data_IF_868996025267
#
_entry.id   IF_868996025267
#
_cell.length_a   1.000
_cell.length_b   1.000
_cell.length_c   1.000
_cell.angle_alpha   90.00
_cell.angle_beta   90.00
_cell.angle_gamma   90.00
#
_symmetry.space_group_name_H-M   'P 1'
#
loop_
_entity.id
_entity.type
_entity.pdbx_description
1 polymer ?
#
# COMPACT_ATOMS: atom_id res chain seq x y z
N UNK A 1 -0.91 55.90 88.31
CA UNK A 1 -0.27 54.54 87.54
C UNK A 1 -0.50 54.34 86.30
N UNK A 2 0.54 55.17 85.61
CA UNK A 2 1.52 54.53 84.32
C UNK A 2 1.57 53.17 84.29
N UNK A 3 1.60 52.80 82.74
CA UNK A 3 2.86 52.45 81.89
C UNK A 3 2.55 52.30 80.49
N UNK A 4 2.69 53.05 79.91
CA UNK A 4 4.50 52.50 78.82
C UNK A 4 4.07 51.33 77.32
N UNK A 5 3.75 51.74 76.24
CA UNK A 5 4.48 51.79 74.96
C UNK A 5 4.03 49.80 74.08
N UNK A 6 4.41 50.51 73.14
CA UNK A 6 4.78 49.58 71.81
C UNK A 6 4.04 49.83 70.71
N UNK A 7 4.36 50.51 69.47
CA UNK A 7 5.38 49.83 68.56
C UNK A 7 4.45 49.23 67.48
N UNK A 8 4.22 49.31 65.97
CA UNK A 8 4.49 49.05 65.26
C UNK A 8 4.12 49.45 63.70
N UNK A 9 5.10 50.48 62.76
CA UNK A 9 4.84 50.74 61.48
C UNK A 9 4.35 48.98 60.89
N UNK A 10 4.12 49.56 59.57
CA UNK A 10 3.31 48.81 58.25
C UNK A 10 3.27 49.16 57.25
N UNK A 11 4.27 49.63 56.49
CA UNK A 11 3.57 50.31 55.13
C UNK A 11 3.44 49.72 54.26
N UNK A 12 2.02 49.91 53.11
CA UNK A 12 2.61 49.88 51.77
C UNK A 12 1.70 48.07 51.35
N UNK A 13 0.63 47.85 51.12
CA UNK A 13 -0.22 47.22 50.27
C UNK A 13 -0.36 47.68 48.98
N UNK A 14 0.22 46.60 47.95
CA UNK A 14 0.30 46.82 46.44
C UNK A 14 0.85 46.11 45.89
N UNK A 15 1.51 44.71 45.64
CA UNK A 15 1.76 43.56 44.89
C UNK A 15 0.46 43.06 43.86
N UNK A 16 1.03 43.83 42.37
CA UNK A 16 -0.63 43.39 41.25
C UNK A 16 0.63 42.31 40.85
N UNK A 17 -0.37 41.14 41.01
CA UNK A 17 -0.18 39.82 40.52
C UNK A 17 -0.85 40.02 39.09
N UNK A 18 -0.04 40.63 38.07
CA UNK A 18 -0.57 40.34 36.45
C UNK A 18 0.03 38.63 36.15
N UNK A 19 -1.20 38.18 36.09
CA UNK A 19 -1.41 36.61 35.69
C UNK A 19 -1.17 36.30 34.58
N UNK A 20 -0.26 36.70 33.18
CA UNK A 20 -0.86 36.80 32.10
C UNK A 20 -0.54 34.96 31.40
N UNK A 21 -1.50 34.55 31.88
CA UNK A 21 -1.92 32.91 31.57
C UNK A 21 -1.66 32.73 30.07
N UNK A 22 -0.59 33.05 28.37
CA UNK A 22 -0.62 32.29 27.32
C UNK A 22 -0.26 30.72 27.71
N UNK A 23 -1.58 29.96 27.90
CA UNK A 23 -1.93 28.53 27.08
C UNK A 23 -2.39 28.13 25.93
N UNK A 24 -1.73 29.04 25.31
CA UNK A 24 -1.85 28.30 23.72
C UNK A 24 -2.17 26.91 23.58
N UNK A 25 -2.86 26.38 24.00
CA UNK A 25 -3.24 24.98 24.10
C UNK A 25 -4.53 25.03 22.20
N UNK A 26 -3.67 24.19 21.26
CA UNK A 26 -4.20 24.13 20.29
C UNK A 26 -5.27 23.84 20.09
N UNK A 27 -6.67 24.26 19.96
CA UNK A 27 -8.10 23.67 20.06
C UNK A 27 -7.63 22.04 19.32
N UNK A 28 -8.89 21.46 20.19
CA UNK A 28 -8.64 20.08 19.80
C UNK A 28 -9.36 20.17 18.34
N UNK A 29 -8.53 18.53 17.59
CA UNK A 29 -8.64 18.60 16.05
C UNK A 29 -10.83 18.23 16.16
N UNK A 30 -10.80 18.32 15.44
CA UNK A 30 -13.13 18.65 14.91
C UNK A 30 -13.46 18.14 13.97
N UNK A 31 -14.45 17.89 12.57
CA UNK A 31 -15.18 17.91 11.78
C UNK A 31 -14.77 16.18 10.80
N UNK A 32 -15.26 16.53 9.54
CA UNK A 32 -15.27 15.00 9.03
C UNK A 32 -13.45 15.11 7.95
N UNK A 33 -13.27 14.34 7.56
CA UNK A 33 -12.53 13.70 6.65
C UNK A 33 -12.19 12.59 5.72
N UNK A 34 -13.05 13.24 4.41
CA UNK A 34 -13.22 12.39 3.14
C UNK A 34 -11.93 11.62 2.46
N UNK A 35 -11.95 10.11 2.65
CA UNK A 35 -10.92 9.23 2.14
C UNK A 35 -11.92 8.41 1.08
N UNK A 36 -11.30 8.44 0.25
CA UNK A 36 -11.66 7.49 -1.05
C UNK A 36 -10.21 6.53 -1.99
N UNK A 37 -10.76 5.36 -2.28
CA UNK A 37 -9.30 5.14 -3.23
C UNK A 37 -9.47 3.46 -3.69
N UNK A 38 -8.37 3.01 -4.00
CA UNK A 38 -7.43 1.37 -4.00
C UNK A 38 -8.01 0.32 -2.60
N UNK A 39 -8.71 -0.82 -2.83
CA UNK A 39 -9.01 -1.50 -1.73
C UNK A 39 -7.50 -2.07 -1.11
N UNK A 40 -7.03 -2.14 -1.33
CA UNK A 40 -5.45 -2.72 -1.20
C UNK A 40 -5.05 -1.53 -0.07
N UNK A 41 -5.29 -0.64 -0.38
CA UNK A 41 -4.69 0.81 0.47
C UNK A 41 -5.92 0.95 1.64
N UNK A 42 -6.86 0.17 2.10
CA UNK A 42 -8.17 0.80 1.96
C UNK A 42 -7.81 0.27 3.87
N UNK A 43 -7.54 -1.24 4.03
CA UNK A 43 -6.59 -0.94 5.49
C UNK A 43 -5.75 -0.19 6.46
N UNK A 44 -5.11 -0.15 5.34
CA UNK A 44 -3.51 1.30 5.76
C UNK A 44 -4.23 2.20 6.45
N UNK A 45 -5.53 2.86 5.55
CA UNK A 45 -6.04 4.25 5.90
C UNK A 45 -7.19 3.75 6.92
N UNK A 46 -7.99 2.94 7.00
CA UNK A 46 -8.82 2.68 8.03
C UNK A 46 -7.77 2.93 9.64
N UNK A 47 -6.76 1.96 9.65
CA UNK A 47 -6.04 2.26 10.47
C UNK A 47 -5.37 3.47 10.87
N UNK A 48 -4.46 4.17 10.05
CA UNK A 48 -4.57 5.36 9.88
C UNK A 48 -5.95 6.42 10.47
N UNK A 49 -7.18 6.44 10.15
CA UNK A 49 -8.36 6.81 10.65
C UNK A 49 -8.67 6.74 12.14
N UNK A 50 -8.42 5.30 12.94
CA UNK A 50 -8.52 4.36 14.08
C UNK A 50 -7.40 5.35 14.56
N UNK A 51 -6.31 5.40 14.57
CA UNK A 51 -5.16 6.18 14.95
C UNK A 51 -5.56 7.40 15.06
N UNK A 52 -6.13 8.01 14.65
CA UNK A 52 -6.19 9.97 14.56
C UNK A 52 -7.54 9.93 15.48
N UNK A 53 -8.71 8.78 15.19
CA UNK A 53 -9.77 8.74 16.34
C UNK A 53 -9.50 8.93 17.87
N UNK A 54 -8.95 7.82 17.82
CA UNK A 54 -8.48 7.69 19.54
C UNK A 54 -7.43 8.92 20.23
N UNK A 55 -6.83 9.49 19.31
CA UNK A 55 -6.39 10.84 20.19
C UNK A 55 -7.23 12.09 19.71
N UNK A 56 -7.84 12.49 18.60
CA UNK A 56 -8.86 13.62 17.95
C UNK A 56 -10.40 12.92 17.90
N UNK A 57 -11.13 12.59 18.80
CA UNK A 57 -12.65 11.91 18.83
C UNK A 57 -13.12 12.73 18.30
N UNK A 58 -13.28 13.83 18.09
CA UNK A 58 -13.96 14.68 17.60
C UNK A 58 -13.90 14.46 15.94
N UNK A 59 -13.07 14.12 15.49
CA UNK A 59 -12.85 13.83 13.94
C UNK A 59 -13.41 12.42 13.63
N UNK A 60 -13.91 12.68 12.18
CA UNK A 60 -14.66 11.29 11.79
C UNK A 60 -14.21 11.33 10.43
N UNK A 61 -13.15 10.31 10.32
CA UNK A 61 -12.93 9.85 9.01
C UNK A 61 -13.46 8.47 8.41
N UNK A 62 -14.08 9.10 7.00
CA UNK A 62 -14.86 8.16 6.21
C UNK A 62 -13.89 7.58 4.76
N UNK A 63 -13.47 6.38 4.49
CA UNK A 63 -12.89 5.67 4.01
C UNK A 63 -13.95 4.52 3.17
N UNK A 64 -13.75 5.34 1.51
CA UNK A 64 -14.51 4.55 0.37
C UNK A 64 -13.47 3.65 -0.34
N UNK A 65 -13.78 2.52 -1.12
CA UNK A 65 -13.16 1.69 -1.68
C UNK A 65 -13.54 1.52 -3.37
N UNK A 66 -13.87 2.83 -3.80
CA UNK A 66 -13.95 2.99 -5.33
C UNK A 66 -13.22 3.14 -6.36
N UNK A 67 -11.94 2.52 -5.98
CA UNK A 67 -10.42 2.41 -6.71
C UNK A 67 -10.09 3.14 -7.63
N UNK A 68 -8.90 3.64 -7.49
CA UNK A 68 -7.97 4.42 -7.76
C UNK A 68 -8.03 5.53 -8.93
N UNK A 69 -8.86 4.97 -10.04
CA UNK A 69 -9.47 5.71 -11.07
C UNK A 69 -10.44 6.99 -9.94
N UNK A 70 -11.79 6.59 -9.62
CA UNK A 70 -12.87 6.81 -9.42
C UNK A 70 -12.17 7.60 -8.01
N UNK A 71 -11.40 7.49 -7.27
CA UNK A 71 -11.21 8.35 -6.32
C UNK A 71 -10.30 9.29 -6.73
N UNK A 72 -9.39 9.28 -7.69
CA UNK A 72 -8.93 10.62 -8.82
C UNK A 72 -10.06 11.64 -9.07
N UNK A 73 -11.01 10.70 -10.10
CA UNK A 73 -12.52 11.74 -10.21
C UNK A 73 -12.82 12.59 -9.33
N UNK A 74 -13.31 11.65 -8.16
CA UNK A 74 -13.90 12.63 -7.04
C UNK A 74 -13.03 13.51 -6.13
N UNK A 75 -11.50 13.29 -6.32
CA UNK A 75 -10.64 14.05 -5.94
C UNK A 75 -10.13 15.36 -6.88
N UNK A 76 -10.11 15.35 -7.73
CA UNK A 76 -10.28 16.26 -8.62
C UNK A 76 -11.54 17.35 -8.60
N UNK A 77 -12.43 16.24 -8.45
CA UNK A 77 -14.06 16.87 -8.22
C UNK A 77 -14.03 18.12 -7.09
N UNK A 78 -13.35 17.87 -6.33
CA UNK A 78 -13.45 18.28 -4.88
C UNK A 78 -14.45 17.77 -3.52
N UNK A 79 -14.47 16.43 -4.23
CA UNK A 79 -15.48 15.87 -3.09
C UNK A 79 -15.35 14.71 -2.15
N UNK A 80 -13.92 14.54 -2.22
CA UNK A 80 -13.31 14.28 -1.39
C UNK A 80 -11.56 14.70 -0.82
N UNK A 81 -10.90 14.65 0.68
CA UNK A 81 -9.95 15.33 0.77
C UNK A 81 -8.95 14.23 0.91
N UNK A 82 -9.15 13.08 0.50
CA UNK A 82 -7.76 12.41 0.13
C UNK A 82 -7.95 10.94 -0.83
N UNK A 83 -7.27 11.16 -2.05
CA UNK A 83 -7.12 9.83 -2.53
C UNK A 83 -6.16 8.95 -2.42
N UNK A 84 -6.68 7.37 -1.94
CA UNK A 84 -5.60 6.37 -1.52
C UNK A 84 -5.67 5.74 -2.83
N UNK A 85 -4.68 5.58 -3.29
CA UNK A 85 -4.08 5.55 -4.94
C UNK A 85 -3.01 4.46 -5.04
N UNK A 86 -3.37 3.14 -5.83
CA UNK A 86 -2.47 2.32 -6.31
C UNK A 86 -1.40 2.79 -7.67
N UNK A 87 -1.53 3.24 -8.32
CA UNK A 87 -0.83 3.82 -9.33
C UNK A 87 -0.38 5.56 -9.16
N UNK A 88 0.49 5.97 -9.88
CA UNK A 88 0.56 7.56 -9.93
C UNK A 88 -0.82 8.02 -10.51
N UNK A 89 -1.02 9.28 -10.68
CA UNK A 89 -2.62 9.64 -11.40
C UNK A 89 -2.13 10.28 -13.12
N UNK A 90 -3.02 9.44 -13.85
CA UNK A 90 -2.55 9.67 -15.44
C UNK A 90 -2.06 10.51 -15.68
N UNK A 91 -1.13 11.47 -15.73
CA UNK A 91 -0.70 12.31 -16.51
C UNK A 91 -1.37 13.32 -17.77
N UNK A 92 -1.27 11.91 -18.68
CA UNK A 92 -2.46 12.38 -19.89
C UNK A 92 -3.98 12.87 -19.73
N UNK A 93 -4.77 12.34 -18.58
CA UNK A 93 -5.90 12.24 -18.63
C UNK A 93 -6.51 12.80 -17.14
N UNK A 94 -5.90 11.88 -16.37
CA UNK A 94 -6.88 12.83 -14.92
C UNK A 94 -5.81 14.03 -14.43
N UNK A 95 -4.84 14.12 -14.73
CA UNK A 95 -3.88 15.44 -13.98
C UNK A 95 -4.44 16.88 -14.80
N UNK A 96 -4.43 16.67 -16.48
CA UNK A 96 -5.65 17.79 -16.78
C UNK A 96 -7.23 18.07 -16.25
N UNK A 97 -7.43 16.67 -15.98
CA UNK A 97 -9.16 17.09 -15.44
C UNK A 97 -9.20 17.78 -14.15
N UNK A 98 -7.83 17.25 -13.38
CA UNK A 98 -7.59 18.08 -12.16
C UNK A 98 -7.21 19.70 -11.98
N UNK A 99 -6.57 20.14 -13.39
CA UNK A 99 -6.35 21.18 -13.48
C UNK A 99 -7.73 21.84 -14.49
N UNK A 100 -8.50 21.21 -15.15
CA UNK A 100 -9.95 22.32 -15.69
C UNK A 100 -10.60 22.29 -14.32
N UNK A 101 -10.54 21.81 -13.94
CA UNK A 101 -11.22 21.92 -12.28
C UNK A 101 -11.02 22.82 -11.76
N UNK A 102 -9.75 23.26 -11.28
CA UNK A 102 -8.94 24.23 -10.55
C UNK A 102 -8.60 23.22 -9.00
N UNK A 103 -9.13 21.87 -9.34
CA UNK A 103 -8.09 21.30 -7.98
C UNK A 103 -7.07 20.97 -8.48
N UNK A 104 -6.10 21.15 -7.07
CA UNK A 104 -4.87 20.93 -7.14
C UNK A 104 -4.07 19.99 -5.91
N UNK A 105 -3.66 18.90 -6.05
CA UNK A 105 -3.53 17.86 -5.38
C UNK A 105 -1.87 17.52 -5.42
N UNK A 106 -1.65 17.19 -3.96
CA UNK A 106 -0.18 16.74 -3.54
C UNK A 106 -0.39 14.96 -3.47
N UNK A 107 0.80 14.55 -3.85
CA UNK A 107 1.41 12.84 -4.07
C UNK A 107 2.26 12.82 -2.81
N UNK A 108 2.27 11.98 -1.87
CA UNK A 108 2.38 11.28 -0.95
C UNK A 108 3.12 10.37 -0.94
N UNK A 109 3.82 9.27 -1.30
CA UNK A 109 4.12 8.00 -1.17
C UNK A 109 3.97 7.65 -0.02
N UNK A 110 3.24 6.37 0.62
CA UNK A 110 2.99 5.81 1.93
C UNK A 110 3.56 4.70 1.80
N UNK A 111 3.70 3.24 1.53
CA UNK A 111 3.79 1.97 1.12
C UNK A 111 3.89 1.78 -0.51
N UNK A 112 4.28 0.24 -0.52
CA UNK A 112 4.25 -0.25 -1.50
C UNK A 112 3.84 -1.48 -1.74
N UNK A 113 3.47 -2.19 -2.77
CA UNK A 113 2.40 -3.35 -2.67
C UNK A 113 2.88 -4.47 -4.10
N UNK A 114 2.72 -5.66 -4.22
CA UNK A 114 3.16 -6.08 -4.65
C UNK A 114 3.04 -8.23 -4.52
N UNK A 115 2.65 -8.91 -6.09
CA UNK A 115 1.96 -9.79 -6.00
C UNK A 115 3.24 -11.13 -6.29
N UNK A 116 3.85 -11.57 -5.69
CA UNK A 116 4.73 -12.53 -6.23
C UNK A 116 4.50 -13.90 -6.18
N UNK A 117 5.38 -14.61 -7.62
CA UNK A 117 5.14 -15.70 -8.29
C UNK A 117 5.75 -16.75 -7.17
N UNK A 118 4.80 -17.79 -6.75
CA UNK A 118 5.50 -19.21 -6.15
C UNK A 118 5.34 -20.43 -6.37
N UNK A 119 5.78 -21.25 -6.39
CA UNK A 119 5.87 -22.79 -6.05
C UNK A 119 6.20 -23.92 -5.31
N UNK A 120 5.47 -24.69 -5.08
CA UNK A 120 6.12 -25.98 -4.41
C UNK A 120 7.81 -25.71 -4.28
N UNK A 121 8.50 -26.16 -3.48
CA UNK A 121 10.01 -27.02 -3.64
C UNK A 121 10.25 -28.05 -3.80
N UNK A 122 9.12 -29.14 -3.69
CA UNK A 122 8.89 -30.61 -3.86
C UNK A 122 8.51 -30.64 -5.78
N UNK A 123 8.69 -29.10 -6.75
CA UNK A 123 8.80 -29.28 -7.92
C UNK A 123 10.52 -29.34 -8.03
N UNK A 124 10.99 -29.01 -7.60
CA UNK A 124 12.77 -28.84 -7.52
C UNK A 124 13.36 -30.46 -7.92
N UNK A 125 12.58 -31.49 -6.63
CA UNK A 125 12.91 -33.11 -6.38
C UNK A 125 12.58 -33.93 -7.27
N UNK A 126 11.31 -33.83 -8.45
CA UNK A 126 10.30 -34.57 -9.05
C UNK A 126 11.39 -34.68 -10.50
N UNK A 127 12.03 -33.73 -10.74
CA UNK A 127 12.77 -33.64 -11.64
C UNK A 127 14.40 -33.52 -12.48
N UNK A 128 14.94 -34.50 -12.11
CA UNK A 128 16.21 -34.54 -12.03
C UNK A 128 17.29 -34.11 -12.22
N UNK A 129 17.01 -33.73 -13.66
CA UNK A 129 17.53 -32.55 -14.41
C UNK A 129 17.18 -31.07 -14.52
N UNK A 130 16.24 -30.64 -14.33
CA UNK A 130 15.95 -29.48 -14.73
C UNK A 130 14.74 -28.70 -13.83
N UNK A 131 14.44 -29.29 -12.73
CA UNK A 131 13.34 -29.04 -11.75
C UNK A 131 13.14 -27.52 -10.97
N UNK A 132 13.53 -27.08 -11.14
CA UNK A 132 13.52 -25.66 -10.52
C UNK A 132 13.45 -24.97 -11.55
N UNK A 133 12.02 -24.29 -11.08
CA UNK A 133 11.48 -22.59 -12.00
C UNK A 133 12.02 -21.25 -11.22
N UNK A 134 13.43 -21.09 -12.05
CA UNK A 134 13.92 -19.59 -11.30
C UNK A 134 13.58 -18.89 -11.64
N UNK A 135 12.63 -18.15 -12.94
CA UNK A 135 12.17 -17.20 -13.64
C UNK A 135 11.69 -17.33 -14.69
N UNK A 136 10.62 -16.41 -14.92
CA UNK A 136 9.85 -16.60 -15.83
C UNK A 136 9.46 -14.99 -16.18
N UNK A 137 9.18 -15.21 -17.79
CA UNK A 137 8.85 -13.82 -18.51
C UNK A 137 7.60 -13.56 -18.17
N UNK A 138 7.21 -12.52 -18.26
CA UNK A 138 5.83 -11.74 -17.73
C UNK A 138 4.76 -12.77 -18.80
N UNK A 139 5.06 -12.95 -20.38
CA UNK A 139 4.60 -13.39 -21.30
C UNK A 139 4.03 -15.53 -20.88
N UNK A 140 5.27 -15.45 -20.31
CA UNK A 140 4.76 -17.17 -19.68
C UNK A 140 4.07 -17.00 -19.00
N UNK A 141 3.73 -16.12 -17.82
CA UNK A 141 3.31 -15.85 -17.00
C UNK A 141 1.40 -16.04 -17.68
N UNK A 142 1.54 -14.81 -18.40
CA UNK A 142 0.41 -14.69 -19.48
C UNK A 142 -0.17 -15.73 -19.93
N UNK A 143 1.07 -16.60 -20.94
CA UNK A 143 0.26 -17.65 -21.01
C UNK A 143 -0.25 -19.43 -20.50
N UNK A 144 -0.01 -18.93 -19.33
CA UNK A 144 -0.66 -19.64 -18.15
C UNK A 144 -2.15 -19.32 -17.82
N UNK A 145 -2.70 -17.84 -17.50
CA UNK A 145 -3.04 -17.17 -16.95
C UNK A 145 -4.23 -16.88 -17.71
N UNK A 146 -3.86 -16.19 -18.90
CA UNK A 146 -4.81 -15.71 -19.77
C UNK A 146 -6.35 -16.77 -20.31
N UNK A 147 -7.43 -15.60 -20.47
CA UNK A 147 -8.26 -16.22 -20.71
C UNK A 147 -8.35 -17.49 -22.17
N UNK A 148 -8.74 -18.63 -22.09
CA UNK A 148 -8.97 -19.12 -22.94
C UNK A 148 -7.64 -19.93 -23.42
N UNK A 149 -6.71 -20.17 -22.02
CA UNK A 149 -5.14 -21.02 -22.45
C UNK A 149 -5.60 -22.54 -21.86
N UNK A 150 -4.87 -23.02 -23.07
CA UNK A 150 -4.97 -24.22 -23.06
C UNK A 150 -3.50 -25.03 -22.87
N UNK A 151 -2.90 -24.26 -21.78
CA UNK A 151 -1.46 -24.86 -20.86
C UNK A 151 -2.00 -25.54 -20.24
N UNK A 152 -1.80 -26.60 -20.04
CA UNK A 152 -2.01 -27.33 -18.75
C UNK A 152 -0.70 -28.13 -18.08
N UNK A 153 0.74 -27.99 -18.83
CA UNK A 153 2.12 -28.67 -18.40
C UNK A 153 3.02 -27.69 -18.57
N UNK A 154 3.93 -27.70 -18.19
CA UNK A 154 5.18 -26.65 -17.79
C UNK A 154 5.76 -26.62 -18.79
N UNK A 155 5.95 -27.68 -19.37
CA UNK A 155 6.89 -28.10 -20.94
C UNK A 155 5.94 -26.71 -22.08
N UNK A 156 4.99 -27.21 -21.80
CA UNK A 156 4.52 -26.31 -22.72
C UNK A 156 5.05 -24.72 -22.81
N UNK A 157 5.89 -23.75 -21.60
CA UNK A 157 6.00 -22.83 -21.91
C UNK A 157 7.46 -22.10 -22.61
N UNK A 158 7.72 -23.58 -22.92
CA UNK A 158 9.03 -23.47 -23.41
C UNK A 158 10.26 -23.91 -22.51
N UNK A 159 11.70 -22.49 -22.55
CA UNK A 159 12.49 -22.31 -22.11
C UNK A 159 11.95 -21.11 -20.87
N UNK A 160 12.79 -21.48 -19.59
CA UNK A 160 13.25 -20.13 -18.68
C UNK A 160 14.22 -18.91 -18.94
N UNK A 161 14.19 -17.95 -19.12
CA UNK A 161 14.84 -17.08 -19.67
C UNK A 161 16.25 -16.86 -19.44
N UNK A 162 16.75 -17.83 -18.48
CA UNK A 162 18.00 -18.00 -18.18
C UNK A 162 18.84 -19.88 -19.54
N UNK A 163 17.96 -19.83 -20.19
CA UNK A 163 18.58 -21.19 -20.99
C UNK A 163 18.41 -22.22 -20.21
N UNK A 164 17.40 -22.65 -19.54
CA UNK A 164 16.93 -23.48 -18.76
C UNK A 164 15.75 -24.50 -19.43
N UNK A 165 15.56 -25.64 -19.87
CA UNK A 165 14.38 -26.16 -20.12
C UNK A 165 13.02 -25.79 -18.89
N UNK A 166 11.53 -25.84 -19.17
CA UNK A 166 10.87 -25.84 -18.39
C UNK A 166 10.83 -27.48 -17.79
N UNK A 167 10.29 -27.18 -16.25
CA UNK A 167 10.00 -28.91 -15.78
C UNK A 167 8.79 -29.63 -16.63
N UNK A 168 9.00 -31.00 -16.81
CA UNK A 168 7.85 -31.70 -17.67
C UNK A 168 6.88 -31.62 -16.10
N UNK A 169 5.78 -31.90 -16.35
CA UNK A 169 4.62 -31.91 -15.55
C UNK A 169 3.02 -30.88 -15.58
N UNK A 170 2.00 -31.79 -15.00
CA UNK A 170 0.48 -30.64 -15.14
C UNK A 170 0.69 -29.84 -14.31
N UNK A 171 0.39 -28.52 -14.26
CA UNK A 171 0.51 -27.30 -13.82
C UNK A 171 -1.08 -27.30 -13.28
N UNK A 172 -0.97 -27.07 -11.54
CA UNK A 172 -2.21 -26.62 -11.31
C UNK A 172 -2.11 -25.06 -10.47
N UNK A 173 -3.00 -24.22 -11.07
CA UNK A 173 -2.90 -23.00 -10.61
C UNK A 173 -4.10 -22.61 -9.49
N UNK A 174 -3.23 -21.60 -8.93
CA UNK A 174 -3.75 -20.94 -7.26
C UNK A 174 -3.28 -19.58 -7.29
N UNK A 175 -4.76 -19.15 -7.13
CA UNK A 175 -4.90 -17.65 -6.87
C UNK A 175 -6.48 -16.53 -6.13
N UNK A 176 -6.33 -15.81 -6.24
CA UNK A 176 -7.09 -15.05 -5.94
C UNK A 176 -8.29 -14.94 -6.39
N UNK A 177 -9.70 -15.42 -5.63
CA UNK A 177 -10.72 -14.82 -6.79
C UNK A 177 -11.25 -13.67 -7.51
N UNK A 178 -11.79 -14.12 -8.92
CA UNK A 178 -12.59 -12.22 -9.40
C UNK A 178 -13.19 -11.59 -8.52
N UNK A 179 -12.82 -10.36 -9.12
CA UNK A 179 -13.48 -9.05 -8.15
C UNK A 179 -13.01 -8.67 -6.78
N UNK A 180 -12.02 -9.61 -6.52
CA UNK A 180 -10.64 -9.08 -5.64
C UNK A 180 -9.23 -8.02 -6.26
N UNK A 181 -9.16 -7.24 -5.41
CA UNK A 181 -8.09 -6.13 -5.71
C UNK A 181 -6.83 -7.02 -6.46
N UNK A 182 -6.66 -8.02 -6.14
CA UNK A 182 -5.18 -8.93 -6.41
C UNK A 182 -5.34 -9.63 -7.24
N UNK A 183 -6.69 -10.35 -7.49
CA UNK A 183 -6.73 -10.92 -9.36
C UNK A 183 -7.14 -9.97 -9.70
N UNK A 184 -8.01 -8.52 -9.74
CA UNK A 184 -7.60 -6.97 -10.66
C UNK A 184 -6.39 -7.04 -11.42
N UNK A 185 -5.35 -6.99 -9.90
CA UNK A 185 -4.63 -6.18 -10.23
C UNK A 185 -3.31 -7.38 -11.28
N UNK A 186 -3.35 -8.90 -10.57
CA UNK A 186 -2.72 -9.96 -11.56
C UNK A 186 -2.68 -9.68 -12.91
N UNK A 187 -4.46 -9.69 -13.26
CA UNK A 187 -4.83 -9.80 -14.79
C UNK A 187 -4.54 -8.58 -15.19
N UNK A 188 -4.87 -7.62 -14.75
CA UNK A 188 -4.34 -6.03 -15.46
C UNK A 188 -3.07 -6.13 -15.81
N UNK A 189 -2.07 -6.37 -15.15
CA UNK A 189 -0.57 -6.48 -14.91
C UNK A 189 -0.09 -7.75 -16.18
N UNK A 190 -0.75 -8.48 -16.08
CA UNK A 190 0.14 -9.85 -16.37
C UNK A 190 -1.14 -10.14 -18.10
N UNK A 191 -1.91 -10.19 -17.84
CA UNK A 191 -3.43 -10.36 -19.00
C UNK A 191 -3.59 -9.27 -19.73
N UNK A 192 -3.41 -7.93 -19.64
CA UNK A 192 -3.46 -6.60 -20.10
C UNK A 192 -4.67 -6.32 -20.17
N UNK A 193 -5.79 -7.24 -19.61
CA UNK A 193 -7.10 -6.95 -19.49
C UNK A 193 -7.68 -7.01 -18.00
N UNK A 194 -8.12 -5.78 -17.08
CA UNK A 194 -8.64 -6.24 -15.89
C UNK A 194 -9.18 -6.88 -16.01
N UNK A 195 -9.50 -7.88 -14.68
CA UNK A 195 -10.68 -9.28 -14.12
C UNK A 195 -10.75 -10.18 -15.64
N UNK A 196 -9.71 -10.46 -16.55
CA UNK A 196 -9.80 -11.16 -17.26
C UNK A 196 -8.67 -12.87 -17.50
N UNK A 197 -9.02 -13.79 -16.60
CA UNK A 197 -8.33 -14.58 -16.59
C UNK A 197 -8.80 -15.89 -17.22
N UNK A 198 -8.29 -17.07 -17.07
CA UNK A 198 -8.95 -18.71 -17.04
C UNK A 198 -9.22 -18.79 -15.93
N UNK A 199 -10.49 -19.78 -16.00
CA UNK A 199 -11.35 -20.17 -14.71
C UNK A 199 -11.31 -21.23 -14.20
N UNK A 200 -10.07 -22.17 -14.19
CA UNK A 200 -10.01 -23.27 -14.17
C UNK A 200 -9.11 -23.54 -13.26
N UNK A 201 -8.79 -22.87 -12.18
CA UNK A 201 -7.75 -22.38 -11.15
C UNK A 201 -8.74 -22.51 -9.74
N UNK A 202 -8.03 -22.95 -8.87
CA UNK A 202 -8.23 -22.53 -7.36
C UNK A 202 -7.96 -21.51 -6.77
N UNK A 203 -9.29 -21.10 -6.34
CA UNK A 203 -9.01 -19.49 -6.26
C UNK A 203 -9.35 -19.64 -4.58
N UNK A 204 -8.80 -18.72 -3.39
CA UNK A 204 -9.03 -17.97 -2.33
C UNK A 204 -8.86 -16.81 -2.39
N UNK A 205 -9.90 -15.79 -1.38
CA UNK A 205 -9.22 -14.58 -1.13
C UNK A 205 -8.31 -14.56 0.26
N UNK A 206 -7.58 -15.57 0.49
CA UNK A 206 -6.60 -15.89 1.80
C UNK A 206 -5.58 -16.49 1.37
N UNK A 207 -4.77 -15.30 1.18
CA UNK A 207 -2.83 -15.81 0.49
C UNK A 207 -3.09 -17.10 1.61
N UNK A 208 -2.56 -16.98 2.87
CA UNK A 208 -2.67 -18.26 3.83
C UNK A 208 -3.30 -19.70 3.62
N UNK A 209 -4.41 -19.75 3.01
CA UNK A 209 -5.01 -20.72 2.19
C UNK A 209 -4.10 -21.15 0.98
N UNK A 210 -4.09 -20.19 0.23
CA UNK A 210 -3.44 -20.16 -1.42
C UNK A 210 -2.43 -21.21 -0.72
N UNK A 211 -0.96 -20.31 -0.28
CA UNK A 211 0.23 -20.93 0.30
C UNK A 211 -0.04 -22.36 0.85
N UNK A 212 -0.83 -22.82 1.59
CA UNK A 212 -1.42 -24.25 2.51
C UNK A 212 -1.56 -24.99 1.41
N UNK A 213 -2.27 -24.84 -0.03
CA UNK A 213 -2.81 -25.38 -1.11
C UNK A 213 -1.45 -25.57 -2.04
N UNK A 214 -1.11 -24.62 -1.87
CA UNK A 214 0.52 -24.86 -3.10
C UNK A 214 0.92 -25.65 -2.11
N UNK A 215 1.45 -25.48 -0.70
CA UNK A 215 2.43 -26.39 -0.28
C UNK A 215 2.02 -28.21 -0.38
N UNK A 216 0.58 -28.32 -0.60
CA UNK A 216 0.13 -29.81 -0.89
C UNK A 216 0.08 -30.48 -2.50
N UNK A 217 0.36 -29.25 -3.19
CA UNK A 217 0.55 -29.48 -4.65
C UNK A 217 1.44 -29.56 -4.66
N UNK A 218 2.45 -30.28 -5.00
CA UNK A 218 4.34 -30.60 -5.40
C UNK A 218 4.22 -29.83 -7.15
N UNK A 219 3.44 -29.54 -7.75
CA UNK A 219 2.73 -28.79 -9.11
C UNK A 219 2.43 -27.43 -8.80
N UNK A 220 1.76 -27.47 -7.97
CA UNK A 220 1.09 -25.90 -8.07
C UNK A 220 2.09 -24.78 -8.00
N UNK A 221 1.46 -24.06 -8.85
CA UNK A 221 1.51 -22.38 -9.13
C UNK A 221 0.85 -21.51 -8.73
N UNK A 222 1.35 -20.53 -8.18
CA UNK A 222 0.51 -19.11 -7.86
C UNK A 222 0.98 -18.52 -7.52
N UNK A 223 0.23 -17.39 -7.18
CA UNK A 223 0.80 -15.51 -6.62
C UNK A 223 -0.27 -15.18 -5.54
N UNK A 224 0.84 -14.69 -4.52
CA UNK A 224 0.54 -14.52 -3.20
C UNK A 224 0.73 -13.03 -2.97
N UNK A 225 0.62 -11.89 -1.74
CA UNK A 225 1.31 -10.93 -1.27
C UNK A 225 2.63 -11.50 -0.70
N UNK A 226 3.51 -10.59 -0.83
CA UNK A 226 4.88 -11.06 -0.80
C UNK A 226 4.74 -11.49 0.96
N UNK A 227 3.95 -10.75 2.06
CA UNK A 227 4.02 -10.85 2.83
C UNK A 227 3.54 -12.65 3.78
N UNK A 228 3.26 -13.26 2.60
CA UNK A 228 2.34 -14.26 2.45
C UNK A 228 3.40 -15.47 1.96
N UNK A 229 4.33 -15.36 1.33
CA UNK A 229 5.42 -16.17 0.94
C UNK A 229 6.36 -15.59 2.17
N UNK A 230 6.53 -15.40 2.71
CA UNK A 230 7.94 -15.20 3.95
C UNK A 230 7.42 -15.40 5.50
N UNK A 231 6.17 -15.60 5.67
CA UNK A 231 5.51 -16.65 6.09
C UNK A 231 5.74 -18.15 6.10
N UNK A 232 6.38 -18.27 5.13
CA UNK A 232 6.63 -20.07 4.76
C UNK A 232 7.64 -20.20 3.40
N UNK A 233 8.49 -18.93 3.92
CA UNK A 233 9.87 -19.18 2.46
C UNK A 233 10.85 -20.47 2.77
N UNK A 234 10.85 -21.16 3.36
CA UNK A 234 11.52 -22.18 3.55
C UNK A 234 10.92 -23.59 2.64
N UNK A 235 9.91 -23.28 2.50
CA UNK A 235 8.89 -24.40 1.78
C UNK A 235 8.36 -24.12 1.02
N UNK A 236 8.49 -23.11 0.25
CA UNK A 236 8.39 -22.41 -1.06
C UNK A 236 9.11 -22.39 -2.29
N UNK A 237 9.31 -22.31 -2.97
CA UNK A 237 10.24 -21.60 -4.05
C UNK A 237 9.48 -20.29 -4.67
N UNK A 238 10.84 -19.14 -4.57
CA UNK A 238 10.44 -17.93 -5.30
C UNK A 238 10.59 -17.78 -6.18
N UNK A 239 9.63 -17.08 -7.39
CA UNK A 239 10.00 -17.40 -8.85
C UNK A 239 10.37 -15.88 -9.41
N UNK A 240 11.39 -15.40 -9.81
CA UNK A 240 11.73 -14.41 -10.57
C UNK A 240 11.16 -13.41 -11.65
N UNK A 241 11.01 -12.75 -11.71
CA UNK A 241 10.77 -12.25 -12.94
C UNK A 241 11.55 -11.32 -14.33
N UNK A 242 11.66 -11.97 -15.38
CA UNK A 242 12.78 -11.36 -16.36
C UNK A 242 12.38 -10.22 -16.83
N UNK A 243 12.76 -9.40 -16.49
CA UNK A 243 12.87 -7.73 -16.54
C UNK A 243 14.04 -7.00 -16.76
N UNK A 244 14.05 -6.20 -18.19
CA UNK A 244 15.09 -5.54 -18.45
C UNK A 244 16.01 -6.36 -18.52
N UNK A 245 15.96 -7.51 -19.19
CA UNK A 245 17.04 -8.48 -19.75
C UNK A 245 17.62 -9.46 -18.67
N UNK A 246 17.02 -9.50 -17.20
CA UNK A 246 17.58 -9.89 -16.29
C UNK A 246 16.64 -10.45 -15.52
N UNK A 247 17.04 -11.59 -14.81
CA UNK A 247 15.45 -12.36 -13.57
C UNK A 247 15.62 -11.60 -12.13
N UNK A 248 14.48 -10.95 -11.97
CA UNK A 248 14.33 -9.90 -10.63
C UNK A 248 13.64 -10.68 -10.17
N UNK A 249 14.18 -10.97 -8.70
CA UNK A 249 13.71 -11.74 -7.54
C UNK A 249 12.79 -10.57 -6.80
N UNK A 250 12.06 -10.85 -6.24
CA UNK A 250 10.93 -10.21 -5.50
C UNK A 250 11.33 -9.93 -4.29
N UNK A 251 11.46 -9.23 -3.68
CA UNK A 251 12.10 -8.92 -2.23
C UNK A 251 11.58 -7.41 -2.05
N UNK A 252 11.18 -7.27 -0.78
CA UNK A 252 10.51 -5.82 -0.11
C UNK A 252 11.54 -4.93 -0.56
N UNK A 253 12.81 -4.89 -0.99
CA UNK A 253 13.77 -3.74 -1.87
C UNK A 253 13.20 -3.72 -3.43
N UNK A 254 13.68 -4.72 -3.84
CA UNK A 254 12.61 -5.07 -5.56
C UNK A 254 11.59 -4.10 -5.37
N UNK A 255 10.21 -4.47 -4.75
CA UNK A 255 9.49 -3.95 -5.04
C UNK A 255 8.87 -2.25 -4.17
N UNK A 256 9.77 -2.10 -3.28
CA UNK A 256 10.03 -1.16 -2.81
C UNK A 256 10.50 0.37 -3.85
N UNK A 257 11.81 -0.42 -4.54
CA UNK A 257 12.14 0.80 -5.41
C UNK A 257 11.19 0.44 -7.00
N UNK A 258 10.66 -0.63 -7.19
CA UNK A 258 9.85 -0.53 -8.52
C UNK A 258 10.81 -1.35 -9.16
N UNK A 259 11.48 -2.24 -8.89
CA UNK A 259 12.40 -3.06 -10.32
C UNK A 259 11.44 -4.37 -10.25
N UNK A 260 11.05 -4.40 -9.57
CA UNK A 260 10.53 -6.00 -9.51
C UNK A 260 8.85 -5.62 -10.39
N UNK A 261 9.01 -5.46 -11.94
CA UNK A 261 7.89 -5.11 -12.58
C UNK A 261 7.53 -6.29 -13.16
N UNK A 262 6.05 -6.44 -13.54
CA UNK A 262 5.08 -5.13 -13.74
C UNK A 262 3.95 -5.72 -12.30
N UNK A 263 4.68 -6.84 -11.39
CA UNK A 263 3.66 -7.47 -10.44
C UNK A 263 4.06 -6.36 -8.95
N UNK A 264 4.38 -5.10 -9.23
CA UNK A 264 4.42 -4.52 -8.00
C UNK A 264 4.14 -3.00 -8.71
N UNK A 265 3.33 -2.14 -7.49
CA UNK A 265 2.13 -0.85 -7.53
C UNK A 265 3.16 -0.14 -6.28
N UNK A 266 3.08 1.35 -6.58
CA UNK A 266 3.53 2.29 -5.06
C UNK A 266 2.38 2.48 -4.84
N UNK A 267 2.32 2.83 -3.44
CA UNK A 267 1.09 2.96 -2.67
C UNK A 267 1.16 4.92 -2.06
N UNK A 268 0.44 5.36 -2.41
CA UNK A 268 0.35 6.94 -2.38
C UNK A 268 -0.87 7.49 -1.63
N UNK A 269 -0.68 8.62 -1.04
CA UNK A 269 -2.30 9.60 -0.81
C UNK A 269 -1.98 10.96 -0.89
N UNK A 270 -2.90 11.05 -2.11
CA UNK A 270 -3.05 11.96 -2.73
C UNK A 270 -3.85 13.45 -1.92
N UNK A 271 -3.45 14.19 -1.65
CA UNK A 271 -4.56 15.19 -0.92
C UNK A 271 -4.91 16.09 -1.93
N UNK A 272 -6.46 16.80 -1.80
CA UNK A 272 -6.29 18.36 -2.48
C UNK A 272 -5.83 19.26 -1.52
N UNK A 273 -5.17 20.59 -1.71
CA UNK A 273 -4.21 21.10 -1.21
C UNK A 273 -4.81 22.10 -0.17
N UNK A 274 -6.38 22.70 -1.30
CA UNK A 274 -7.25 22.79 -0.29
C UNK A 274 -7.78 22.60 0.49
N UNK A 275 -8.03 21.63 0.92
CA UNK A 275 -8.34 20.80 1.98
C UNK A 275 -6.83 20.74 2.95
N UNK A 276 -5.94 20.27 2.68
CA UNK A 276 -4.99 20.56 2.78
C UNK A 276 -4.67 21.88 3.58
N UNK A 277 -4.58 23.26 3.20
CA UNK A 277 -4.53 24.27 3.86
C UNK A 277 -5.80 24.61 4.82
N UNK A 278 -6.99 24.62 4.50
CA UNK A 278 -8.57 24.77 5.32
C UNK A 278 -8.52 24.37 6.34
N UNK A 279 -8.24 22.53 6.59
CA UNK A 279 -9.22 21.51 6.99
C UNK A 279 -8.18 21.16 8.12
N UNK A 280 -7.74 21.50 9.28
CA UNK A 280 -6.62 21.22 10.18
C UNK A 280 -6.72 19.48 10.55
N UNK A 281 -7.95 18.97 10.76
CA UNK A 281 -8.72 17.58 10.43
C UNK A 281 -7.68 17.02 9.54
N UNK A 282 -7.60 17.13 7.98
CA UNK A 282 -6.80 16.44 7.47
C UNK A 282 -5.14 16.38 7.22
N UNK A 283 -4.88 17.71 7.86
CA UNK A 283 -3.71 17.84 8.27
C UNK A 283 -3.38 16.74 8.76
N UNK A 284 -3.79 16.66 10.22
CA UNK A 284 -4.06 16.03 11.07
C UNK A 284 -4.31 14.05 10.75
N UNK A 285 -4.99 13.74 9.42
CA UNK A 285 -5.00 12.66 9.03
C UNK A 285 -3.72 12.53 8.28
N UNK A 286 -3.27 13.11 7.23
CA UNK A 286 -1.99 12.65 6.83
C UNK A 286 -0.80 12.68 7.54
N UNK A 287 -0.43 13.77 8.71
CA UNK A 287 0.55 13.81 9.38
C UNK A 287 0.30 12.38 10.19
N UNK A 288 -0.86 11.35 10.68
CA UNK A 288 -0.46 10.75 11.20
C UNK A 288 -0.29 9.39 10.16
N UNK A 289 -0.78 9.51 9.17
CA UNK A 289 -0.50 8.68 8.25
C UNK A 289 0.91 7.98 7.62
N UNK A 290 1.72 9.21 7.75
CA UNK A 290 2.98 9.81 7.17
C UNK A 290 3.58 9.26 8.17
N UNK A 291 3.51 9.95 9.33
CA UNK A 291 4.31 9.66 11.04
C UNK A 291 4.17 8.21 10.91
N UNK A 292 3.25 7.50 11.03
CA UNK A 292 3.19 5.82 11.15
C UNK A 292 3.18 4.65 10.01
N UNK A 293 3.39 5.40 9.10
CA UNK A 293 3.50 4.50 7.74
C UNK A 293 4.20 3.36 7.68
N UNK A 294 5.65 3.05 8.37
CA UNK A 294 6.10 1.67 8.35
C UNK A 294 5.30 0.85 8.82
N UNK A 295 4.89 1.05 10.43
CA UNK A 295 4.00 0.32 11.00
C UNK A 295 2.76 0.17 10.82
N UNK A 296 1.89 0.78 9.84
CA UNK A 296 1.50 0.98 8.98
C UNK A 296 0.92 -0.15 8.10
N UNK A 297 1.84 0.37 7.20
CA UNK A 297 2.40 -0.63 5.90
C UNK A 297 2.24 -1.97 6.69
N UNK A 298 3.22 -2.36 7.37
CA UNK A 298 3.37 -3.54 8.21
C UNK A 298 2.07 -4.27 8.69
N UNK A 299 1.14 -3.85 9.32
CA UNK A 299 0.33 -4.86 9.92
C UNK A 299 -0.82 -4.46 8.65
N UNK A 300 -1.12 -4.03 7.94
CA UNK A 300 -1.38 -4.13 6.62
C UNK A 300 -1.27 -5.18 5.50
N UNK A 301 -0.13 -5.87 5.63
CA UNK A 301 0.69 -6.70 4.79
C UNK A 301 0.80 -5.91 3.54
N UNK A 302 1.03 -4.72 3.65
CA UNK A 302 1.84 -3.77 2.60
C UNK A 302 3.31 -3.57 2.94
N UNK A 303 4.42 -3.46 1.82
CA UNK A 303 5.81 -3.24 1.74
C UNK A 303 5.79 -1.69 2.16
N UNK A 304 6.76 -1.30 3.63
CA UNK A 304 6.85 -0.56 4.32
C UNK A 304 7.84 0.50 3.61
N UNK A 305 7.67 1.66 3.45
CA UNK A 305 9.05 2.53 2.79
C UNK A 305 10.00 2.24 3.83
N UNK A 306 11.32 2.60 3.08
CA UNK A 306 12.60 2.67 4.35
C UNK A 306 12.25 3.84 4.76
N UNK A 307 13.25 3.84 5.84
CA UNK A 307 13.51 5.13 6.56
C UNK A 307 13.71 6.35 5.67
N UNK A 308 14.42 6.56 4.87
CA UNK A 308 14.62 7.57 3.65
C UNK A 308 13.64 8.09 2.57
N UNK A 309 12.93 6.81 2.22
CA UNK A 309 11.69 7.20 1.53
C UNK A 309 10.75 7.81 2.15
N UNK A 310 10.48 7.50 4.03
CA UNK A 310 9.62 7.99 4.62
C UNK A 310 9.87 9.76 5.15
N UNK A 311 11.22 9.95 5.19
CA UNK A 311 11.76 11.18 5.29
C UNK A 311 11.19 12.05 3.56
N UNK A 312 11.44 11.38 2.31
CA UNK A 312 10.72 11.79 1.65
C UNK A 312 9.51 12.26 1.47
N UNK A 313 8.82 11.43 2.26
CA UNK A 313 7.42 11.63 1.91
C UNK A 313 7.25 12.69 3.06
N UNK A 314 7.67 12.91 4.12
CA UNK A 314 7.42 14.20 5.40
C UNK A 314 7.50 15.13 4.52
N UNK A 315 8.35 15.28 3.69
CA UNK A 315 8.99 16.37 2.63
C UNK A 315 8.43 16.71 2.29
N UNK A 316 7.57 16.20 1.77
CA UNK A 316 6.55 16.27 0.43
C UNK A 316 4.80 16.66 1.53
N UNK A 317 4.67 16.11 2.34
CA UNK A 317 3.74 16.79 3.29
C UNK A 317 3.63 17.66 3.57
N UNK A 318 5.21 18.44 4.42
CA UNK A 318 5.63 19.91 4.44
C UNK A 318 5.63 20.87 3.59
N UNK A 319 6.00 20.50 2.03
CA UNK A 319 5.45 21.25 1.25
C UNK A 319 4.19 21.50 1.14
N UNK A 320 3.74 20.64 0.92
CA UNK A 320 2.40 20.52 0.24
C UNK A 320 1.68 21.49 1.36
N UNK A 321 2.10 21.47 2.94
CA UNK A 321 1.35 22.50 4.07
C UNK A 321 1.46 23.81 3.75
N UNK A 322 2.68 24.18 2.96
CA UNK A 322 3.72 25.33 3.04
C UNK A 322 4.56 25.47 4.31
N UNK A 323 5.18 24.35 4.63
CA UNK A 323 5.76 24.39 5.58
C UNK A 323 7.21 24.09 5.02
#
# INVERSE_FOLDING_TARGET
>A
MNMRRLVALILAGGFALAAGGCGGGAAPLSGAVAVDGAGVLVPFAQAAAAGLTRTSPRVKVTVGSSGSARAFQRLCAGEIDVAAAARPIDPLTEAPACRRSGAQYSAIRVAGDGLVVVNNTALTASVARFGNIYCLRPEQLKALWRSGSTVTDYAQLGDQPVHLPMPRGRVSLYGAPAGTDAFDFFTERIDGTRGDSRTDYRASSDDAVLVREILRDRRGLGYVGLAAYEAQAERLNLIALFVGGRCVTPTADTIRDGSYRPLTRPLFLYVNTRSLAEKPQVAGFLSLAVTRAIPLAAASKLIPLTRAQLRSSRTALDRAAGR
#
